data_IF_770971753134
#
_entry.id   IF_770971753134
#
_cell.length_a   1.000
_cell.length_b   1.000
_cell.length_c   1.000
_cell.angle_alpha   90.00
_cell.angle_beta   90.00
_cell.angle_gamma   90.00
#
_symmetry.space_group_name_H-M   'P 1'
#
loop_
_entity.id
_entity.type
_entity.pdbx_description
1 polymer ?
#
# COMPACT_ATOMS: atom_id res chain seq x y z
N UNK A 1 23.28 14.75 -10.41
CA UNK A 1 23.59 13.35 -11.05
C UNK A 1 24.78 11.92 -10.72
N UNK A 2 26.31 13.10 -10.69
CA UNK A 2 27.18 11.34 -10.24
C UNK A 2 26.45 10.46 -9.09
N UNK A 3 25.62 10.83 -7.93
CA UNK A 3 24.56 10.66 -7.33
C UNK A 3 23.49 9.76 -7.67
N UNK A 4 22.97 10.02 -8.74
CA UNK A 4 21.48 9.04 -9.03
C UNK A 4 22.23 7.76 -10.28
N UNK A 5 22.93 8.25 -10.89
CA UNK A 5 23.46 7.14 -11.38
C UNK A 5 24.33 6.02 -10.30
N UNK A 6 25.20 6.45 -8.92
CA UNK A 6 25.96 5.54 -8.42
C UNK A 6 24.48 4.68 -7.52
N UNK A 7 24.10 5.35 -6.85
CA UNK A 7 22.14 4.68 -6.77
C UNK A 7 21.71 3.74 -7.47
N UNK A 8 21.44 3.76 -8.82
CA UNK A 8 20.93 3.05 -9.51
C UNK A 8 21.78 2.05 -9.55
N UNK A 9 23.43 1.95 -9.75
CA UNK A 9 24.36 1.22 -10.04
C UNK A 9 24.39 0.04 -8.62
N UNK A 10 24.04 0.73 -7.44
CA UNK A 10 23.98 0.03 -6.59
C UNK A 10 22.65 -0.84 -6.35
N UNK A 11 21.68 -0.23 -6.79
CA UNK A 11 20.53 -0.95 -6.96
C UNK A 11 20.43 -2.44 -7.95
N UNK A 12 20.93 -1.94 -9.28
CA UNK A 12 21.54 -3.10 -10.29
C UNK A 12 22.90 -4.04 -9.54
N UNK A 13 23.36 -3.96 -8.45
CA UNK A 13 24.07 -4.60 -8.26
C UNK A 13 23.29 -5.78 -6.95
N UNK A 14 22.87 -5.02 -6.57
CA UNK A 14 21.68 -6.11 -5.43
C UNK A 14 21.06 -6.78 -6.23
N UNK A 15 20.18 -6.21 -6.97
CA UNK A 15 19.12 -6.99 -8.08
C UNK A 15 19.67 -8.12 -8.54
N UNK A 16 20.89 -8.09 -9.18
CA UNK A 16 22.08 -9.35 -9.58
C UNK A 16 22.35 -9.96 -8.69
N UNK A 17 22.78 -9.88 -7.37
CA UNK A 17 22.85 -10.23 -6.30
C UNK A 17 21.49 -11.69 -6.18
N UNK A 18 20.18 -10.85 -6.23
CA UNK A 18 19.38 -11.49 -6.25
C UNK A 18 18.11 -12.75 -7.61
N UNK A 19 19.29 -12.84 -8.42
CA UNK A 19 19.46 -13.23 -9.93
C UNK A 19 18.30 -12.16 -10.58
N UNK A 20 17.86 -11.40 -10.35
CA UNK A 20 16.92 -10.34 -11.06
C UNK A 20 18.21 -9.69 -12.12
N UNK A 21 18.21 -10.14 -13.03
CA UNK A 21 18.81 -9.57 -14.13
C UNK A 21 19.14 -8.97 -15.62
N UNK A 22 18.41 -8.41 -16.20
CA UNK A 22 18.53 -8.07 -17.68
C UNK A 22 19.35 -6.91 -18.08
N UNK A 23 20.10 -7.02 -18.60
CA UNK A 23 21.14 -6.47 -19.28
C UNK A 23 20.93 -5.28 -20.75
N UNK A 24 19.43 -5.34 -21.14
CA UNK A 24 19.29 -4.70 -21.86
C UNK A 24 18.17 -3.80 -21.35
N UNK A 25 17.37 -4.41 -20.48
CA UNK A 25 16.76 -3.28 -19.58
C UNK A 25 17.74 -2.20 -18.84
N UNK A 26 18.67 -3.24 -17.99
CA UNK A 26 19.54 -1.83 -17.09
C UNK A 26 20.24 -0.90 -18.22
N UNK A 27 20.78 -1.50 -18.97
CA UNK A 27 21.44 -0.72 -20.01
C UNK A 27 20.52 0.84 -20.58
N UNK A 28 19.68 -0.06 -20.97
CA UNK A 28 17.96 1.29 -21.19
C UNK A 28 18.56 2.27 -20.44
N UNK A 29 18.16 1.75 -19.16
CA UNK A 29 17.50 3.07 -17.89
C UNK A 29 18.70 3.74 -17.29
N UNK A 30 20.14 3.13 -17.16
CA UNK A 30 21.69 3.64 -17.11
C UNK A 30 21.83 4.86 -18.29
N UNK A 31 20.82 4.66 -19.40
CA UNK A 31 21.07 5.83 -20.14
C UNK A 31 20.20 6.80 -20.44
N UNK A 32 19.02 6.58 -19.39
CA UNK A 32 18.18 7.82 -18.80
C UNK A 32 18.77 8.61 -17.81
N UNK A 33 19.65 7.87 -17.10
CA UNK A 33 20.14 8.30 -15.54
C UNK A 33 21.09 9.25 -15.43
N UNK A 34 21.82 8.69 -16.68
CA UNK A 34 23.25 9.30 -16.97
C UNK A 34 22.49 10.84 -17.54
N UNK A 35 21.07 11.09 -18.22
CA UNK A 35 20.83 12.74 -18.29
C UNK A 35 19.75 13.10 -18.66
N UNK A 36 19.62 12.41 -16.95
CA UNK A 36 18.51 13.04 -16.07
C UNK A 36 18.87 14.29 -15.00
N UNK A 37 18.16 15.13 -15.49
CA UNK A 37 18.49 16.45 -14.55
C UNK A 37 17.80 16.37 -13.09
N UNK A 38 18.88 16.62 -12.27
CA UNK A 38 18.67 16.63 -10.63
C UNK A 38 17.27 17.31 -10.30
N UNK A 39 16.22 16.02 -10.17
CA UNK A 39 15.00 16.08 -9.44
C UNK A 39 14.88 14.63 -8.78
N UNK A 40 14.30 14.85 -7.46
CA UNK A 40 14.36 13.71 -6.96
C UNK A 40 13.29 12.73 -6.76
N UNK A 41 12.20 13.63 -7.08
CA UNK A 41 10.93 12.99 -7.35
C UNK A 41 10.77 12.54 -9.10
N UNK A 42 11.19 13.16 -9.90
CA UNK A 42 11.93 12.41 -11.21
C UNK A 42 12.23 10.99 -11.04
N UNK A 43 13.70 11.08 -10.20
CA UNK A 43 14.50 10.13 -10.20
C UNK A 43 13.60 9.19 -9.24
N UNK A 44 13.08 9.29 -8.45
CA UNK A 44 12.32 8.13 -7.68
C UNK A 44 11.28 7.84 -8.64
N UNK A 45 10.37 8.11 -9.63
CA UNK A 45 9.56 7.60 -10.62
C UNK A 45 10.22 6.77 -11.58
N UNK A 46 11.16 7.40 -12.26
CA UNK A 46 12.04 6.66 -12.60
C UNK A 46 12.66 5.10 -12.31
N UNK A 47 13.06 5.23 -11.07
CA UNK A 47 13.26 4.13 -10.36
C UNK A 47 12.24 2.86 -9.90
N UNK A 48 11.40 3.91 -9.77
CA UNK A 48 10.12 2.58 -9.48
C UNK A 48 9.34 1.98 -10.97
N UNK A 49 9.91 2.64 -11.94
CA UNK A 49 9.08 2.20 -13.09
C UNK A 49 10.49 1.23 -14.33
N UNK A 50 11.76 1.46 -13.81
CA UNK A 50 13.05 0.27 -13.68
C UNK A 50 12.81 -0.85 -12.92
N UNK A 51 11.77 -0.56 -11.49
CA UNK A 51 11.77 -1.95 -10.87
C UNK A 51 10.50 -2.48 -11.46
N UNK A 52 9.75 -1.85 -12.03
CA UNK A 52 8.48 -2.38 -11.93
C UNK A 52 8.63 -3.44 -13.76
N UNK A 53 9.67 -3.33 -14.14
CA UNK A 53 9.84 -4.70 -15.37
C UNK A 53 10.60 -5.25 -14.68
N UNK A 54 10.52 -5.72 -13.70
CA UNK A 54 11.03 -7.05 -13.05
C UNK A 54 9.86 -7.98 -12.76
N UNK A 55 8.50 -7.33 -12.55
CA UNK A 55 7.30 -7.89 -12.26
C UNK A 55 7.51 -8.52 -10.59
N UNK A 56 8.51 -8.27 -9.53
CA UNK A 56 8.58 -8.48 -8.48
C UNK A 56 8.00 -7.44 -7.53
N UNK A 57 6.80 -7.89 -6.93
CA UNK A 57 6.01 -6.80 -5.90
C UNK A 57 6.64 -6.72 -4.71
N UNK A 58 7.90 -7.52 -4.64
CA UNK A 58 8.45 -7.15 -3.21
C UNK A 58 9.54 -6.19 -3.22
N UNK A 59 9.80 -5.54 -4.66
CA UNK A 59 10.85 -4.54 -4.78
C UNK A 59 10.12 -2.94 -5.03
N UNK A 60 10.53 -2.01 -4.24
CA UNK A 60 10.21 -0.57 -4.33
C UNK A 60 11.35 0.23 -3.64
N UNK A 61 10.76 1.71 -3.97
CA UNK A 61 12.16 2.57 -4.04
C UNK A 61 11.38 3.64 -3.51
N UNK A 62 11.20 4.06 -2.28
CA UNK A 62 10.70 5.08 -1.84
C UNK A 62 11.68 6.11 -0.78
N UNK A 63 11.00 7.70 -1.18
CA UNK A 63 11.57 8.49 -0.41
C UNK A 63 11.56 8.28 1.48
N UNK A 64 12.61 8.82 1.79
CA UNK A 64 12.49 8.92 3.71
C UNK A 64 11.14 9.71 3.84
N UNK A 65 10.60 10.61 3.01
CA UNK A 65 9.09 11.49 3.34
C UNK A 65 8.34 11.30 2.59
N UNK A 66 7.73 10.57 3.65
CA UNK A 66 5.88 9.88 3.14
C UNK A 66 4.94 11.12 2.84
N UNK A 67 4.53 11.00 1.63
CA UNK A 67 3.53 12.39 1.14
C UNK A 67 2.41 11.10 0.08
N UNK A 68 1.33 11.68 0.40
CA UNK A 68 -0.03 11.08 -0.25
C UNK A 68 -0.45 12.00 -1.26
N UNK A 69 -1.11 11.28 -1.75
CA UNK A 69 -2.58 12.62 -2.42
C UNK A 69 -3.90 13.20 -1.86
N UNK A 70 -3.92 12.48 -0.09
CA UNK A 70 -4.62 12.63 0.56
C UNK A 70 -6.05 11.98 0.37
N UNK A 71 -5.99 11.07 -0.67
CA UNK A 71 -7.09 9.98 -0.49
C UNK A 71 -6.63 8.89 -0.88
N UNK A 72 -7.59 7.45 -0.99
CA UNK A 72 -7.28 5.95 -0.87
C UNK A 72 -8.21 6.15 -2.25
N UNK A 73 -8.03 5.01 -2.92
CA UNK A 73 -9.01 4.69 -4.42
C UNK A 73 -8.74 3.15 -4.50
N UNK A 74 -10.04 2.77 -5.26
CA UNK A 74 -10.01 1.34 -5.40
C UNK A 74 -10.39 1.60 -6.97
N UNK A 75 -10.10 0.94 -7.85
CA UNK A 75 -10.94 0.55 -8.91
C UNK A 75 -12.08 -0.30 -9.43
N UNK A 76 -13.02 0.81 -9.47
CA UNK A 76 -14.09 -0.12 -10.16
C UNK A 76 -14.43 0.53 -11.60
N UNK A 77 -14.44 -0.81 -12.52
CA UNK A 77 -14.47 -1.02 -13.59
C UNK A 77 -13.21 -0.03 -14.70
N UNK A 78 -13.89 0.76 -14.87
CA UNK A 78 -13.28 2.13 -16.06
C UNK A 78 -12.73 3.40 -14.82
N UNK A 79 -13.02 3.25 -13.56
CA UNK A 79 -13.14 4.36 -13.02
C UNK A 79 -12.45 4.31 -11.20
N UNK A 80 -12.36 4.92 -10.58
CA UNK A 80 -11.58 4.53 -9.25
C UNK A 80 -11.77 5.54 -8.32
N UNK A 81 -12.86 4.67 -7.29
CA UNK A 81 -13.58 5.55 -6.52
C UNK A 81 -12.90 5.75 -5.24
N UNK A 82 -12.70 6.86 -4.50
CA UNK A 82 -12.40 7.32 -3.15
C UNK A 82 -13.01 6.34 -2.20
N UNK A 83 -12.21 5.73 -1.68
CA UNK A 83 -12.65 4.80 -0.79
C UNK A 83 -11.93 5.20 1.21
N UNK A 84 -11.56 6.53 1.33
CA UNK A 84 -10.87 6.97 2.18
C UNK A 84 -10.47 8.31 1.92
N UNK A 85 -10.67 9.58 2.57
CA UNK A 85 -9.91 10.72 2.66
C UNK A 85 -9.02 11.10 4.11
N UNK A 86 -7.81 11.31 3.96
CA UNK A 86 -6.81 11.38 4.62
C UNK A 86 -6.42 12.67 5.07
N UNK A 87 -6.53 13.30 4.02
CA UNK A 87 -6.27 14.80 3.94
C UNK A 87 -6.61 15.78 2.93
N UNK A 88 -6.76 15.16 1.69
CA UNK A 88 -7.37 16.17 0.92
C UNK A 88 -9.53 16.06 0.85
N UNK A 89 -9.50 17.06 1.86
CA UNK A 89 -11.09 17.05 2.13
C UNK A 89 -12.12 17.54 0.61
N UNK A 90 -11.44 18.25 -0.36
CA UNK A 90 -12.41 18.35 -1.36
C UNK A 90 -12.85 17.37 -2.21
N UNK A 91 -12.27 16.07 -1.28
CA UNK A 91 -12.95 14.90 -2.24
C UNK A 91 -13.33 14.31 -0.70
N UNK A 92 -15.06 13.13 -1.08
CA UNK A 92 -15.55 12.50 -0.13
C UNK A 92 -15.64 11.56 -0.39
N UNK A 93 -16.01 10.08 0.30
CA UNK A 93 -16.17 8.93 0.11
C UNK A 93 -17.09 8.39 -0.75
N UNK A 94 -16.65 7.42 -1.78
CA UNK A 94 -17.66 7.10 -3.14
C UNK A 94 -17.34 8.34 -4.40
N UNK A 95 -16.78 9.00 -4.07
CA UNK A 95 -16.49 9.89 -5.82
C UNK A 95 -15.76 9.17 -6.29
N UNK A 96 -16.22 9.22 -7.77
CA UNK A 96 -15.43 8.41 -8.79
C UNK A 96 -14.56 9.24 -9.80
N UNK A 97 -13.61 8.96 -9.80
CA UNK A 97 -12.27 9.66 -10.70
C UNK A 97 -12.47 8.81 -12.07
N UNK A 98 -12.73 9.60 -13.02
CA UNK A 98 -12.91 9.15 -14.63
C UNK A 98 -11.47 9.61 -15.23
N UNK A 99 -10.84 10.36 -14.74
CA UNK A 99 -9.91 11.03 -15.70
C UNK A 99 -8.81 11.31 -14.60
N UNK A 100 -7.43 11.29 -15.02
CA UNK A 100 -6.09 11.96 -14.34
C UNK A 100 -5.05 12.28 -15.25
N UNK A 101 -4.81 13.83 -14.92
CA UNK A 101 -4.16 14.85 -16.20
C UNK A 101 -4.41 14.29 -17.16
N UNK A 102 -5.92 14.40 -17.66
CA UNK A 102 -6.56 14.66 -19.64
C UNK A 102 -6.77 13.37 -19.54
N UNK A 103 -6.06 12.17 -19.01
CA UNK A 103 -6.33 10.79 -19.73
C UNK A 103 -7.19 9.85 -18.80
N UNK A 104 -7.78 8.82 -19.52
CA UNK A 104 -9.02 8.26 -18.97
C UNK A 104 -8.28 7.36 -17.78
N UNK A 105 -8.64 6.50 -16.96
CA UNK A 105 -8.16 5.78 -15.65
C UNK A 105 -7.97 4.39 -16.50
N UNK A 106 -9.19 3.88 -17.60
CA UNK A 106 -8.81 2.68 -18.77
C UNK A 106 -7.54 2.74 -19.44
N UNK A 107 -7.00 4.24 -20.30
CA UNK A 107 -5.99 4.05 -20.30
C UNK A 107 -4.80 4.30 -20.03
N UNK A 108 -5.12 5.00 -18.52
CA UNK A 108 -3.90 5.01 -17.71
C UNK A 108 -3.56 3.64 -16.77
N UNK A 109 -4.63 2.57 -16.81
CA UNK A 109 -4.21 1.18 -16.62
C UNK A 109 -3.73 0.38 -17.93
N UNK A 110 -3.87 0.63 -18.49
CA UNK A 110 -2.72 -0.01 -20.05
C UNK A 110 -1.52 0.62 -20.04
N UNK A 111 -1.38 2.10 -19.93
CA UNK A 111 -0.15 2.69 -19.74
C UNK A 111 1.13 2.00 -19.14
N UNK A 112 0.11 2.09 -17.58
CA UNK A 112 1.11 1.16 -16.42
C UNK A 112 0.96 -0.21 -15.96
N UNK A 113 0.35 -0.70 -16.75
CA UNK A 113 0.05 -2.18 -16.68
C UNK A 113 1.30 -2.80 -15.91
N UNK A 114 2.26 -2.54 -16.34
CA UNK A 114 2.98 -3.46 -15.67
C UNK A 114 3.60 -2.62 -14.01
N UNK A 115 3.58 -0.96 -13.31
CA UNK A 115 3.32 -1.23 -12.28
C UNK A 115 1.95 -1.50 -11.32
N UNK A 116 0.83 -1.88 -12.16
CA UNK A 116 -0.45 -2.20 -11.73
C UNK A 116 0.03 -4.14 -11.62
N UNK A 117 1.38 -4.50 -12.28
CA UNK A 117 1.70 -5.94 -11.70
C UNK A 117 0.57 -6.86 -12.77
N UNK A 118 -0.10 -6.27 -13.72
CA UNK A 118 -1.10 -7.10 -14.20
C UNK A 118 -2.20 -7.28 -13.27
N UNK A 119 -2.47 -6.59 -12.31
CA UNK A 119 -3.93 -7.86 -11.48
C UNK A 119 -5.09 -7.29 -12.17
N UNK A 120 -5.96 -8.03 -11.31
CA UNK A 120 -7.12 -7.68 -11.97
C UNK A 120 -7.73 -6.19 -11.26
N UNK A 121 -8.76 -5.03 -11.58
CA UNK A 121 -9.05 -4.47 -11.39
C UNK A 121 -9.10 -3.70 -9.80
N UNK A 122 -9.97 -4.77 -8.88
CA UNK A 122 -10.01 -4.89 -7.61
C UNK A 122 -8.80 -4.76 -6.71
N UNK A 123 -8.10 -5.32 -7.53
CA UNK A 123 -6.45 -5.77 -6.61
C UNK A 123 -5.26 -4.28 -7.18
N UNK A 124 -5.88 -3.90 -7.68
CA UNK A 124 -4.78 -2.93 -8.24
C UNK A 124 -4.58 -1.76 -7.33
N UNK A 125 -2.78 -1.48 -6.88
CA UNK A 125 -2.72 -0.07 -6.81
C UNK A 125 -2.44 0.77 -7.41
N UNK A 126 -2.96 1.80 -6.97
CA UNK A 126 -3.03 2.88 -7.74
C UNK A 126 -2.12 4.11 -7.19
N UNK A 127 -1.89 3.90 -6.17
CA UNK A 127 -1.25 5.40 -5.09
C UNK A 127 0.59 5.30 -5.98
N UNK A 128 1.13 4.82 -6.52
CA UNK A 128 2.33 4.99 -7.10
C UNK A 128 1.74 5.70 -9.13
N UNK A 129 0.31 5.66 -8.99
CA UNK A 129 0.43 6.07 -10.70
C UNK A 129 -0.30 7.66 -10.13
N UNK A 130 -1.36 7.86 -9.07
CA UNK A 130 -1.78 9.01 -8.31
C UNK A 130 -0.88 9.96 -8.11
N UNK A 131 0.47 9.84 -7.84
CA UNK A 131 1.11 10.30 -7.09
C UNK A 131 2.28 11.10 -8.38
N UNK A 132 2.05 10.25 -9.78
CA UNK A 132 2.49 11.05 -10.93
C UNK A 132 1.79 12.16 -11.65
N UNK A 133 0.21 12.02 -11.16
CA UNK A 133 -0.70 12.87 -11.95
C UNK A 133 -0.67 14.35 -11.15
N UNK A 134 -1.24 15.43 -11.97
CA UNK A 134 -1.42 16.55 -11.58
C UNK A 134 -2.73 16.83 -11.27
N UNK A 135 -4.04 16.68 -11.41
CA UNK A 135 -5.58 16.58 -11.86
C UNK A 135 -6.17 15.59 -11.81
N UNK A 136 -7.60 15.72 -11.11
CA UNK A 136 -8.57 14.56 -11.30
C UNK A 136 -9.75 14.95 -11.83
N UNK A 137 -10.46 14.40 -12.60
CA UNK A 137 -12.13 14.78 -12.96
C UNK A 137 -12.71 13.75 -12.19
N UNK A 138 -13.63 14.35 -11.18
CA UNK A 138 -14.52 13.56 -10.63
C UNK A 138 -15.74 13.53 -10.72
N UNK A 139 -16.61 12.47 -10.64
CA UNK A 139 -18.20 12.73 -10.70
C UNK A 139 -18.49 12.09 -9.30
N UNK A 140 -19.23 13.01 -8.82
CA UNK A 140 -20.58 13.18 -7.85
C UNK A 140 -21.46 13.17 -7.54
N UNK A 141 -22.51 12.03 -7.58
CA UNK A 141 -23.75 11.76 -8.44
C UNK A 141 -23.69 12.38 -9.72
N UNK A 142 -24.17 13.25 -10.06
CA UNK A 142 -24.51 14.05 -11.78
C UNK A 142 -23.75 15.05 -11.82
N UNK A 143 -23.16 15.86 -10.85
CA UNK A 143 -22.37 16.46 -11.12
C UNK A 143 -20.68 15.93 -11.39
N UNK A 144 -19.97 16.69 -12.19
CA UNK A 144 -18.58 16.50 -12.34
C UNK A 144 -17.89 18.02 -11.78
N UNK A 145 -16.51 17.70 -11.86
CA UNK A 145 -15.66 18.72 -10.74
C UNK A 145 -13.98 18.40 -10.81
N UNK A 146 -13.01 18.96 -11.42
CA UNK A 146 -12.08 18.65 -11.52
C UNK A 146 -11.02 19.40 -10.43
N UNK A 147 -10.32 18.68 -9.87
CA UNK A 147 -9.51 19.60 -8.52
C UNK A 147 -7.74 18.87 -8.71
N UNK A 148 -6.88 19.78 -8.18
CA UNK A 148 -5.63 20.03 -8.37
C UNK A 148 -5.22 18.44 -7.82
N UNK A 149 -4.63 17.17 -7.87
CA UNK A 149 -4.15 16.30 -6.83
C UNK A 149 -2.52 17.40 -6.12
N UNK A 150 -2.77 17.23 -4.85
CA UNK A 150 -1.88 17.61 -3.94
C UNK A 150 -1.18 16.86 -3.65
N UNK A 151 0.45 16.93 -2.88
CA UNK A 151 0.76 16.40 -2.11
C UNK A 151 0.81 16.41 -0.31
N UNK A 152 0.61 15.64 0.63
CA UNK A 152 0.15 15.64 1.96
C UNK A 152 1.45 15.01 2.67
N UNK A 153 1.44 15.78 3.20
CA UNK A 153 2.88 15.13 4.77
C UNK A 153 2.06 13.82 5.19
N UNK A 154 2.25 12.79 5.02
CA UNK A 154 1.82 11.33 6.55
C UNK A 154 2.45 11.45 7.75
N UNK A 155 1.93 11.62 8.76
CA UNK A 155 2.90 11.69 9.60
C UNK A 155 2.90 10.07 10.44
N UNK A 156 1.79 9.29 10.42
CA UNK A 156 1.53 7.51 10.32
C UNK A 156 1.27 7.22 11.62
N UNK A 157 0.26 7.94 12.06
CA UNK A 157 -0.02 7.65 13.43
C UNK A 157 -1.29 7.00 12.84
N UNK A 158 -1.85 6.14 13.91
CA UNK A 158 -2.75 4.84 14.07
C UNK A 158 -4.52 5.97 14.93
N UNK A 159 -5.65 6.17 14.07
CA UNK A 159 -6.71 6.81 14.49
C UNK A 159 -7.46 5.66 15.69
N UNK A 160 -7.25 5.36 17.02
CA UNK A 160 -8.31 4.48 17.20
C UNK A 160 -9.33 5.41 17.83
N UNK A 161 -10.52 3.98 17.48
CA UNK A 161 -12.40 4.41 17.75
C UNK A 161 -12.35 3.68 18.66
N UNK A 162 -12.96 4.40 20.00
CA UNK A 162 -13.69 3.33 20.91
C UNK A 162 -15.28 2.75 21.11
N UNK A 163 -14.84 1.79 20.64
CA UNK A 163 -17.07 1.17 20.66
C UNK A 163 -17.57 0.59 21.74
N UNK A 164 -17.00 1.20 23.02
CA UNK A 164 -17.62 0.05 24.07
C UNK A 164 -16.75 -1.37 24.38
N UNK A 165 -17.58 -2.37 23.59
CA UNK A 165 -16.60 -3.94 23.86
C UNK A 165 -15.53 -3.33 23.49
N UNK A 166 -14.68 -2.69 22.17
CA UNK A 166 -13.50 -3.57 21.56
C UNK A 166 -13.23 -1.95 21.14
N UNK A 167 -12.14 -1.47 20.52
CA UNK A 167 -11.26 -0.79 19.78
C UNK A 167 -11.19 -0.97 18.37
N UNK A 168 -12.09 0.00 17.72
CA UNK A 168 -11.56 -0.21 16.16
C UNK A 168 -10.23 0.86 15.87
N UNK A 169 -8.86 0.58 14.99
CA UNK A 169 -8.35 1.18 14.91
C UNK A 169 -7.98 0.95 12.99
N UNK A 170 -8.12 2.49 12.35
CA UNK A 170 -7.94 2.28 10.62
C UNK A 170 -6.04 2.59 11.20
N UNK A 171 -5.45 1.44 10.28
CA UNK A 171 -3.84 1.55 10.22
C UNK A 171 -3.54 2.12 8.73
N UNK A 172 -2.84 3.04 8.44
CA UNK A 172 -2.17 3.43 7.19
C UNK A 172 -0.40 3.51 6.54
N UNK A 173 -0.15 3.39 7.98
CA UNK A 173 1.37 2.79 8.26
C UNK A 173 1.66 2.17 9.57
N UNK A 174 1.85 0.89 8.71
CA UNK A 174 2.50 -0.28 10.09
C UNK A 174 3.58 0.55 11.24
N UNK A 175 4.13 1.76 11.35
CA UNK A 175 4.46 1.80 12.10
C UNK A 175 3.60 2.75 12.84
N UNK A 176 2.83 2.89 13.11
CA UNK A 176 1.43 3.49 13.72
C UNK A 176 1.21 2.08 14.48
N UNK A 177 0.46 1.27 13.80
CA UNK A 177 0.31 0.25 14.43
C UNK A 177 1.08 -0.38 15.74
N UNK A 178 2.62 -0.40 15.52
CA UNK A 178 3.55 -1.19 16.44
C UNK A 178 3.39 -0.45 17.75
N UNK A 179 3.27 1.39 17.27
CA UNK A 179 3.12 1.63 18.62
C UNK A 179 1.76 1.62 19.70
N UNK A 180 0.74 1.44 18.78
CA UNK A 180 -0.65 1.54 19.40
C UNK A 180 -0.55 -0.12 20.02
N UNK A 181 -0.09 -1.09 19.88
CA UNK A 181 0.19 -2.38 20.21
C UNK A 181 0.66 -2.50 21.24
N UNK A 182 1.56 -1.70 22.35
CA UNK A 182 2.23 -1.60 23.16
C UNK A 182 1.83 -1.34 24.45
N UNK A 183 0.13 -0.85 23.92
CA UNK A 183 -0.38 0.13 25.00
C UNK A 183 -1.87 -0.11 24.84
N UNK A 184 -2.16 -1.44 23.48
CA UNK A 184 -3.31 -1.75 23.20
C UNK A 184 -4.21 -2.34 24.73
N UNK A 185 -5.38 -2.16 25.00
CA UNK A 185 -6.30 -3.42 26.24
C UNK A 185 -7.49 -3.67 25.22
N UNK A 186 -7.95 -4.96 25.99
CA UNK A 186 -9.00 -5.37 25.27
C UNK A 186 -9.20 -6.02 24.12
N UNK A 187 -10.19 -6.22 23.18
CA UNK A 187 -10.83 -6.83 21.84
C UNK A 187 -10.36 -5.73 20.70
N UNK A 188 -9.60 -5.91 20.16
CA UNK A 188 -9.01 -5.06 18.70
C UNK A 188 -9.77 -5.53 17.56
N UNK A 189 -10.47 -4.29 16.37
CA UNK A 189 -11.09 -4.70 15.34
C UNK A 189 -9.99 -3.22 14.67
N UNK A 190 -8.68 -4.40 14.12
CA UNK A 190 -7.89 -3.60 13.57
C UNK A 190 -8.12 -3.50 11.93
N UNK A 191 -7.61 -2.49 11.38
CA UNK A 191 -8.22 -2.61 9.88
C UNK A 191 -6.87 -1.98 9.19
N UNK A 192 -6.19 -3.12 8.38
CA UNK A 192 -5.05 -2.32 7.82
C UNK A 192 -5.17 -3.28 6.14
N UNK A 193 -6.51 -2.75 5.29
CA UNK A 193 -6.81 -2.82 4.55
C UNK A 193 -6.08 -2.37 3.39
N UNK A 194 -5.26 -1.17 3.43
CA UNK A 194 -4.61 -0.48 3.08
C UNK A 194 -3.46 0.03 3.67
N UNK A 195 -2.89 -0.54 4.66
CA UNK A 195 -1.37 -0.34 5.12
C UNK A 195 -0.24 -0.67 4.57
N UNK A 196 0.89 0.42 4.47
CA UNK A 196 1.85 -0.05 3.98
C UNK A 196 3.03 0.26 4.98
N UNK A 197 4.13 0.28 4.57
CA UNK A 197 5.29 0.02 5.50
C UNK A 197 6.54 -0.62 5.68
N UNK A 198 7.71 -0.51 5.90
CA UNK A 198 8.55 -1.65 5.98
C UNK A 198 9.71 -1.21 7.63
N UNK A 199 9.18 -2.17 8.09
CA UNK A 199 9.91 -2.11 10.06
C UNK A 199 10.73 -3.68 9.97
N UNK A 200 11.76 -3.50 11.14
CA UNK A 200 12.36 -4.47 11.53
C UNK A 200 11.41 -5.78 11.98
N UNK A 201 12.10 -7.00 11.61
CA UNK A 201 11.10 -8.16 12.04
C UNK A 201 10.65 -8.47 13.36
N UNK A 202 12.02 -8.25 14.32
CA UNK A 202 11.83 -8.08 15.73
C UNK A 202 10.48 -7.01 16.46
N UNK A 203 10.07 -6.27 15.53
CA UNK A 203 8.77 -4.87 15.58
C UNK A 203 7.78 -5.97 15.12
N UNK A 204 7.81 -6.72 14.11
CA UNK A 204 6.92 -7.57 13.71
C UNK A 204 6.26 -8.55 14.84
N UNK A 205 7.76 -8.94 15.13
CA UNK A 205 7.61 -10.20 16.73
C UNK A 205 6.89 -9.86 17.49
N UNK A 206 6.91 -8.61 18.19
CA UNK A 206 6.59 -7.77 18.79
C UNK A 206 4.74 -7.09 18.77
N UNK A 207 4.54 -7.04 17.66
CA UNK A 207 3.32 -6.55 17.09
C UNK A 207 2.33 -7.81 17.97
N UNK A 208 3.10 -8.96 16.78
CA UNK A 208 2.03 -10.29 17.38
C UNK A 208 1.76 -10.64 19.02
N UNK A 209 3.21 -10.21 19.58
CA UNK A 209 2.75 -10.67 20.98
C UNK A 209 2.06 -9.87 21.59
N UNK A 210 1.91 -8.73 21.08
CA UNK A 210 1.39 -7.57 21.91
C UNK A 210 -0.15 -7.16 21.43
N UNK A 211 -0.98 -8.16 20.62
CA UNK A 211 -1.76 -8.22 19.75
C UNK A 211 -3.07 -8.99 21.12
N UNK A 212 -3.60 -8.37 20.93
CA UNK A 212 -4.57 -8.47 22.05
C UNK A 212 -5.61 -9.58 21.92
N UNK A 213 -5.78 -10.41 22.83
CA UNK A 213 -6.58 -11.65 22.88
C UNK A 213 -8.25 -11.89 21.75
N UNK A 214 -8.48 -12.24 21.19
CA UNK A 214 -10.21 -12.15 20.47
C UNK A 214 -9.84 -10.65 19.65
N UNK A 215 -8.89 -10.32 19.33
CA UNK A 215 -8.62 -8.91 18.32
C UNK A 215 -8.98 -9.87 16.67
N UNK A 216 -9.44 -9.16 15.41
CA UNK A 216 -10.06 -9.13 14.57
C UNK A 216 -8.92 -8.41 13.71
N UNK A 217 -8.60 -9.26 12.74
CA UNK A 217 -7.71 -7.91 11.80
C UNK A 217 -8.26 -7.94 10.31
N UNK A 218 -8.66 -6.52 9.56
CA UNK A 218 -9.17 -6.77 8.12
C UNK A 218 -8.08 -6.63 7.48
N UNK A 219 -8.17 -7.40 6.00
CA UNK A 219 -7.16 -7.31 5.20
C UNK A 219 -7.28 -7.59 3.62
N UNK A 220 -6.78 -7.10 2.88
CA UNK A 220 -7.24 -6.77 1.50
C UNK A 220 -5.77 -6.88 1.13
N UNK A 221 -5.80 -6.93 -0.68
CA UNK A 221 -5.01 -7.48 -1.75
C UNK A 221 -4.23 -5.67 -1.87
N UNK A 222 -4.60 -4.33 -1.05
CA UNK A 222 -3.45 -3.72 -0.62
C UNK A 222 -2.92 -3.51 0.52
N UNK A 223 -3.24 -4.65 1.33
CA UNK A 223 -2.47 -4.98 2.56
C UNK A 223 -1.16 -5.24 2.16
N UNK A 224 -0.11 -4.40 2.44
CA UNK A 224 1.38 -4.80 1.79
C UNK A 224 2.75 -4.33 2.51
N UNK A 225 3.82 -4.70 2.37
CA UNK A 225 4.44 -4.67 3.27
C UNK A 225 4.79 -5.55 4.70
N UNK A 226 5.30 -4.91 5.47
CA UNK A 226 5.69 -5.35 6.88
C UNK A 226 3.85 -5.63 7.86
N UNK A 227 2.81 -4.83 6.96
CA UNK A 227 1.20 -5.44 7.70
C UNK A 227 1.31 -6.30 7.14
N UNK A 228 1.60 -6.56 5.54
CA UNK A 228 0.71 -8.20 5.44
C UNK A 228 2.12 -9.35 5.98
N UNK A 229 3.06 -9.02 6.31
CA UNK A 229 4.20 -9.71 6.99
C UNK A 229 3.79 -9.92 8.82
N UNK A 230 2.94 -9.06 9.03
CA UNK A 230 2.25 -9.11 10.32
C UNK A 230 0.71 -9.84 10.23
N UNK A 231 0.14 -9.72 9.50
CA UNK A 231 -1.09 -11.02 9.22
C UNK A 231 -0.77 -12.17 8.73
N UNK A 232 0.64 -12.40 7.98
CA UNK A 232 1.18 -13.82 7.73
C UNK A 232 1.26 -14.61 9.11
N UNK A 233 1.50 -13.50 10.17
CA UNK A 233 2.05 -14.89 11.61
C UNK A 233 0.79 -14.94 12.53
N UNK A 234 -0.27 -14.30 11.97
CA UNK A 234 -1.48 -14.39 12.96
C UNK A 234 -2.21 -15.62 12.75
N UNK A 235 -3.27 -16.22 13.44
CA UNK A 235 -3.92 -17.29 13.13
C UNK A 235 -5.20 -16.96 11.54
N UNK A 236 -5.28 -17.42 11.01
CA UNK A 236 -6.15 -17.03 9.38
C UNK A 236 -7.58 -16.72 10.32
N UNK A 237 -8.10 -17.40 11.27
CA UNK A 237 -9.53 -16.94 11.84
C UNK A 237 -9.61 -16.21 12.67
N UNK A 238 -8.40 -14.96 12.38
CA UNK A 238 -8.36 -13.51 12.97
C UNK A 238 -8.76 -12.74 11.66
N UNK A 239 -8.59 -13.37 10.62
CA UNK A 239 -8.15 -12.64 9.66
C UNK A 239 -9.40 -12.60 8.56
N UNK A 240 -10.32 -11.32 8.48
CA UNK A 240 -11.58 -11.17 7.31
C UNK A 240 -11.10 -10.11 6.37
N UNK A 241 -11.26 -10.88 5.35
CA UNK A 241 -10.98 -9.59 4.03
C UNK A 241 -11.09 -10.65 2.77
N UNK A 242 -9.61 -9.86 1.98
CA UNK A 242 -9.17 -11.28 0.82
C UNK A 242 -7.97 -10.62 1.00
N UNK A 243 -7.55 -11.85 -0.38
CA UNK A 243 -5.91 -12.14 -0.30
C UNK A 243 -5.58 -11.10 -0.44
N UNK A 244 -4.04 -10.94 0.09
CA UNK A 244 -3.36 -9.99 0.11
C UNK A 244 -2.47 -9.30 -0.89
N UNK A 245 -1.39 -8.22 -0.76
CA UNK A 245 -0.89 -7.31 -1.82
C UNK A 245 0.06 -8.84 -2.84
N UNK A 246 0.99 -9.80 -1.97
CA UNK A 246 2.27 -10.83 -2.30
C UNK A 246 3.85 -9.97 -1.95
N UNK A 247 3.13 -9.56 -0.55
CA UNK A 247 4.92 -8.81 0.35
C UNK A 247 4.42 -9.60 1.55
N UNK A 248 4.29 -10.63 1.89
CA UNK A 248 4.07 -11.74 3.32
C UNK A 248 5.77 -12.13 3.42
N UNK A 249 6.94 -12.24 2.73
CA UNK A 249 7.91 -12.18 2.79
C UNK A 249 8.47 -11.17 3.85
N UNK A 250 10.04 -11.44 4.64
CA UNK A 250 10.82 -10.31 5.08
C UNK A 250 11.10 -9.35 4.12
N UNK A 251 11.59 -8.17 4.75
CA UNK A 251 11.52 -7.19 3.70
C UNK A 251 12.76 -6.19 4.09
N UNK A 252 13.45 -6.57 3.14
CA UNK A 252 15.21 -5.87 3.31
C UNK A 252 14.86 -4.20 3.77
N UNK A 253 15.29 -3.42 3.74
CA UNK A 253 15.15 -1.87 3.66
C UNK A 253 16.74 -1.31 4.12
N UNK A 254 17.18 -0.77 2.59
CA UNK A 254 18.86 -0.60 2.14
C UNK A 254 18.63 0.70 1.79
N UNK A 255 19.29 1.97 3.30
CA UNK A 255 18.86 3.13 2.78
C UNK A 255 20.04 3.44 1.71
N UNK A 256 19.65 4.39 0.71
CA UNK A 256 20.70 5.01 -0.08
C UNK A 256 20.45 6.53 -0.51
N UNK A 257 21.15 7.50 0.74
CA UNK A 257 21.14 8.66 0.97
C UNK A 257 19.60 9.35 1.20
N UNK A 258 18.65 10.07 0.64
CA UNK A 258 17.72 10.07 0.98
C UNK A 258 16.57 9.22 0.57
N UNK A 259 16.58 8.14 0.26
CA UNK A 259 15.73 7.05 -0.32
C UNK A 259 16.23 5.82 0.09
N UNK A 260 15.30 4.69 0.10
CA UNK A 260 15.35 3.57 0.49
C UNK A 260 14.76 2.59 -0.63
N UNK A 261 16.00 1.79 -0.87
CA UNK A 261 15.40 0.63 -1.52
C UNK A 261 14.92 -0.56 -0.71
N UNK A 262 13.66 -0.86 -1.43
CA UNK A 262 13.16 -2.00 -0.60
C UNK A 262 12.85 -3.53 -1.08
N UNK A 263 13.58 -5.00 -0.74
CA UNK A 263 13.39 -5.96 -1.66
C UNK A 263 13.20 -7.02 -0.53
N UNK A 264 12.98 -8.12 -1.15
CA UNK A 264 13.04 -9.48 -0.31
C UNK A 264 14.17 -10.67 -1.19
N UNK A 265 14.69 -11.50 -0.59
CA UNK A 265 14.88 -12.63 -1.19
C UNK A 265 14.21 -13.48 -1.06
N UNK A 266 13.11 -13.84 -0.68
CA UNK A 266 11.96 -14.42 -0.77
C UNK A 266 11.33 -14.82 -2.10
N UNK A 267 10.34 -15.18 -2.36
CA UNK A 267 9.39 -14.90 -3.23
C UNK A 267 8.46 -13.92 -2.55
N UNK A 268 7.40 -13.80 -3.86
CA UNK A 268 6.35 -12.93 -3.41
C UNK A 268 5.45 -14.08 -2.91
N UNK A 269 4.74 -13.81 -1.50
CA UNK A 269 3.85 -14.26 -0.90
C UNK A 269 2.88 -13.85 -0.52
N UNK A 270 1.71 -14.29 -0.62
CA UNK A 270 -0.16 -13.47 -0.05
C UNK A 270 0.00 -14.48 1.25
N UNK A 271 -1.10 -13.47 2.11
CA UNK A 271 -1.61 -14.42 2.70
C UNK A 271 -3.49 -13.78 2.71
N UNK A 272 -4.17 -15.30 3.15
CA UNK A 272 -5.52 -16.00 2.73
C UNK A 272 -6.03 -15.82 4.10
N UNK A 273 -7.14 -14.93 4.31
CA UNK A 273 -8.04 -14.96 5.41
C UNK A 273 -8.29 -16.56 5.76
N UNK A 274 -8.90 -16.66 6.89
CA UNK A 274 -10.05 -17.60 7.30
C UNK A 274 -11.46 -17.30 7.18
N UNK A 275 -11.65 -16.12 7.17
CA UNK A 275 -13.12 -15.52 6.81
C UNK A 275 -12.95 -14.39 5.12
N UNK A 276 -13.33 -15.47 3.75
CA UNK A 276 -13.47 -14.44 2.74
C UNK A 276 -13.91 -13.63 2.45
N UNK A 277 -13.70 -12.26 2.32
CA UNK A 277 -14.76 -11.42 2.28
C UNK A 277 -14.64 -10.08 0.91
N UNK A 278 -15.16 -9.82 -0.36
CA UNK A 278 -14.78 -9.16 -1.06
C UNK A 278 -15.59 -8.21 -0.89
N UNK A 279 -15.04 -6.77 -0.35
CA UNK A 279 -15.77 -5.54 -1.36
C UNK A 279 -16.42 -5.61 -2.28
N UNK A 280 -17.49 -5.19 -1.81
CA UNK A 280 -18.90 -5.21 -2.75
C UNK A 280 -19.50 -3.93 -2.61
N UNK A 281 -19.45 -2.57 -4.21
CA UNK A 281 -19.92 -1.48 -3.69
C UNK A 281 -19.31 -0.43 -2.79
N UNK A 282 -20.64 -0.11 -2.01
CA UNK A 282 -20.46 1.35 -1.72
C UNK A 282 -20.38 1.03 0.30
N UNK A 283 -21.10 -0.23 0.55
CA UNK A 283 -21.20 -1.03 2.03
C UNK A 283 -19.46 -1.09 2.43
N UNK A 284 -19.08 -1.22 3.80
CA UNK A 284 -18.12 -2.34 4.40
C UNK A 284 -18.23 -3.53 4.69
N UNK A 285 -18.64 -4.28 3.63
CA UNK A 285 -19.22 -5.56 4.43
C UNK A 285 -18.09 -6.24 5.06
N UNK A 286 -16.86 -5.81 4.61
CA UNK A 286 -15.26 -6.63 5.53
C UNK A 286 -15.50 -6.14 6.95
N UNK A 287 -15.24 -4.85 6.92
CA UNK A 287 -15.72 -4.31 8.65
C UNK A 287 -16.84 -4.64 9.40
N UNK A 288 -18.24 -4.76 8.61
CA UNK A 288 -19.32 -5.63 9.40
C UNK A 288 -18.97 -6.90 10.06
N UNK A 289 -18.17 -7.64 9.00
CA UNK A 289 -18.43 -9.18 9.53
C UNK A 289 -17.33 -9.61 10.03
N UNK A 290 -16.32 -8.48 10.45
CA UNK A 290 -15.29 -8.19 11.59
C UNK A 290 -15.98 -7.93 12.89
N UNK A 291 -16.52 -7.26 12.68
CA UNK A 291 -17.46 -6.90 13.82
C UNK A 291 -18.22 -7.71 14.48
N UNK A 292 -18.91 -8.64 13.08
CA UNK A 292 -19.93 -10.02 13.63
C UNK A 292 -18.95 -11.15 14.41
N UNK A 293 -17.63 -11.00 13.66
CA UNK A 293 -16.93 -12.17 14.38
C UNK A 293 -15.82 -11.83 15.51
N UNK A 294 -16.14 -10.79 15.78
CA UNK A 294 -15.28 -10.24 17.22
C UNK A 294 -16.54 -10.16 18.25
N UNK A 295 -17.32 -9.62 18.16
CA UNK A 295 -19.15 -10.42 18.82
C UNK A 295 -18.43 -12.09 19.35
N UNK A 296 -18.81 -12.76 18.42
CA UNK A 296 -18.38 -14.20 18.75
C UNK A 296 -17.48 -14.59 19.28
N UNK A 297 -16.49 -14.26 19.34
CA UNK A 297 -14.63 -14.44 19.70
C UNK A 297 -15.19 -13.56 21.73
N UNK A 298 -15.78 -12.94 21.29
CA UNK A 298 -16.12 -12.34 23.17
C UNK A 298 -17.19 -13.22 23.75
N UNK A 299 -17.79 -14.24 23.13
CA UNK A 299 -19.30 -14.98 23.78
C UNK A 299 -18.27 -16.06 23.91
N UNK A 300 -17.17 -16.96 23.41
CA UNK A 300 -15.98 -18.25 23.97
C UNK A 300 -15.49 -18.27 24.96
N UNK A 301 -15.20 -16.89 25.80
CA UNK A 301 -14.27 -16.69 27.26
C UNK A 301 -15.13 -16.33 28.18
#
# INVERSE_FOLDING_TARGET
MQQYLAIFKEVRYILAEQGLKDEAISDNYQSVFSKLNPNPFTFQQVMVDYLAEFSVKSLDFVDQHFWSNGIRVRRCGDELMVTSVTADMRFVVGDRITHLSGDAVSALAERYRKLLFNEPPDRQDWHPILKKQHQAVVRRGEETYEFDLKAFEENGETEPFCRGAYSEVIVQHVRGLFHYLNEAEGPQLIDIRDAYGVIPEDRIDGMVQNLPAGSVVLIDALTKGSAERFASKLNPAQLVGQETYGQAEPLTKKPLGEQFFIYSSGKDSTVIPGTMVKLKGEADVVRETGIELLNNLGEEI
#
